data_IF_765154046595
#
_entry.id   IF_765154046595
#
_cell.length_a   1.000
_cell.length_b   1.000
_cell.length_c   1.000
_cell.angle_alpha   90.00
_cell.angle_beta   90.00
_cell.angle_gamma   90.00
#
_symmetry.space_group_name_H-M   'P 1'
#
loop_
_entity.id
_entity.type
_entity.pdbx_description
1 polymer ?
#
# COMPACT_ATOMS: atom_id res chain seq x y z
N UNK A 1 -31.50 -24.19 24.72
CA UNK A 1 -31.24 -23.08 24.34
C UNK A 1 -29.46 -23.29 24.05
N UNK A 2 -29.56 -22.96 22.33
CA UNK A 2 -28.36 -22.85 21.54
C UNK A 2 -27.52 -21.92 22.18
N UNK A 3 -26.44 -22.11 22.48
CA UNK A 3 -25.38 -21.29 22.94
C UNK A 3 -25.13 -20.57 21.64
N UNK A 4 -25.43 -18.78 21.27
CA UNK A 4 -24.96 -18.25 20.14
C UNK A 4 -23.78 -17.82 20.72
N UNK A 5 -22.54 -18.95 19.66
CA UNK A 5 -21.25 -19.06 19.71
C UNK A 5 -20.84 -17.41 19.40
N UNK A 6 -20.25 -16.55 19.93
CA UNK A 6 -20.13 -15.31 20.00
C UNK A 6 -18.81 -15.04 19.12
N UNK A 7 -19.10 -16.09 17.91
CA UNK A 7 -17.50 -15.50 16.82
C UNK A 7 -16.41 -15.36 17.14
N UNK A 8 -15.68 -16.22 17.42
CA UNK A 8 -14.29 -16.10 17.14
C UNK A 8 -13.66 -14.15 16.81
N UNK A 9 -12.90 -13.68 17.96
CA UNK A 9 -12.48 -12.76 17.94
C UNK A 9 -12.27 -11.97 16.31
N UNK A 10 -11.97 -11.25 16.12
CA UNK A 10 -11.32 -10.10 15.14
C UNK A 10 -10.11 -10.09 15.18
N UNK A 11 -8.97 -10.69 14.34
CA UNK A 11 -7.74 -10.62 14.44
C UNK A 11 -7.28 -9.55 13.52
N UNK A 12 -6.44 -9.26 13.64
CA UNK A 12 -5.39 -8.88 12.65
C UNK A 12 -3.90 -9.49 12.36
N UNK A 13 -3.48 -9.61 11.33
CA UNK A 13 -1.98 -10.47 11.13
C UNK A 13 -1.57 -8.95 9.66
N UNK A 14 -0.18 -9.14 10.17
CA UNK A 14 0.57 -8.45 9.72
C UNK A 14 1.96 -9.08 9.14
N UNK A 15 2.01 -9.08 7.86
CA UNK A 15 3.39 -9.64 7.56
C UNK A 15 4.00 -9.12 6.62
N UNK A 16 5.10 -8.91 6.83
CA UNK A 16 6.77 -8.00 6.75
C UNK A 16 6.96 -8.64 5.25
N UNK A 17 7.55 -7.69 4.07
CA UNK A 17 8.18 -7.91 3.07
C UNK A 17 9.29 -6.90 2.82
N UNK A 18 10.46 -7.26 2.21
CA UNK A 18 11.48 -6.12 1.54
C UNK A 18 11.83 -6.42 0.03
N UNK A 19 12.00 -5.42 -0.65
CA UNK A 19 12.49 -5.17 -2.04
C UNK A 19 13.22 -4.06 -2.13
N UNK A 20 14.06 -4.13 -2.74
CA UNK A 20 15.10 -2.89 -3.10
C UNK A 20 14.81 -3.02 -4.64
N UNK A 21 14.60 -1.24 -5.06
CA UNK A 21 13.84 -0.71 -6.47
C UNK A 21 14.34 0.19 -6.39
N UNK A 22 14.47 0.61 -8.08
CA UNK A 22 15.27 2.44 -8.06
C UNK A 22 14.31 3.10 -9.21
N UNK A 23 13.69 3.94 -9.22
CA UNK A 23 13.02 4.84 -9.88
C UNK A 23 12.87 6.49 -9.84
N UNK A 24 12.87 7.26 -10.84
CA UNK A 24 12.71 8.65 -11.15
C UNK A 24 11.34 9.19 -10.95
N UNK A 25 11.17 10.16 -10.31
CA UNK A 25 10.41 11.15 -10.27
C UNK A 25 10.00 11.93 -10.85
N UNK A 26 9.22 11.84 -12.33
CA UNK A 26 9.56 13.05 -13.25
C UNK A 26 7.95 12.35 -14.02
N UNK A 27 7.55 13.57 -14.21
CA UNK A 27 5.70 13.69 -14.66
C UNK A 27 6.09 14.27 -16.11
N UNK A 28 5.81 13.26 -17.34
CA UNK A 28 5.82 13.50 -18.78
C UNK A 28 5.15 14.86 -19.17
N UNK A 29 4.17 15.25 -18.36
CA UNK A 29 3.07 16.63 -18.81
C UNK A 29 3.63 17.89 -18.30
N UNK A 30 4.87 18.36 -17.00
CA UNK A 30 5.09 19.00 -16.72
C UNK A 30 6.19 19.52 -17.45
N UNK A 31 6.42 20.29 -17.43
CA UNK A 31 8.18 21.08 -17.86
C UNK A 31 9.22 20.54 -17.06
N UNK A 32 10.31 20.91 -17.48
CA UNK A 32 11.54 20.12 -16.97
C UNK A 32 11.54 21.39 -15.42
N UNK A 33 11.33 22.33 -15.57
CA UNK A 33 11.85 23.40 -14.38
C UNK A 33 11.07 22.78 -13.53
N UNK A 34 9.42 22.76 -13.50
CA UNK A 34 8.78 22.66 -13.32
C UNK A 34 8.91 21.29 -12.02
N UNK A 35 9.21 20.03 -13.34
CA UNK A 35 9.66 18.96 -12.64
C UNK A 35 10.74 18.97 -11.73
N UNK A 36 12.07 19.73 -11.86
CA UNK A 36 12.78 20.07 -11.01
C UNK A 36 12.60 20.56 -9.66
N UNK A 37 11.21 21.47 -9.93
CA UNK A 37 10.77 22.11 -8.47
C UNK A 37 9.92 21.44 -7.51
N UNK A 38 9.03 19.97 -8.08
CA UNK A 38 8.29 19.64 -7.63
C UNK A 38 8.93 18.29 -6.82
N UNK A 39 10.07 17.62 -7.73
CA UNK A 39 10.40 17.08 -7.17
C UNK A 39 11.79 16.61 -7.03
N UNK A 40 12.68 17.44 -7.05
CA UNK A 40 13.99 18.21 -6.58
C UNK A 40 14.86 16.55 -6.90
N UNK A 41 15.74 16.58 -6.09
CA UNK A 41 16.82 15.35 -5.72
C UNK A 41 15.87 14.03 -6.08
N UNK A 42 14.44 13.82 -6.19
CA UNK A 42 14.10 12.25 -6.92
C UNK A 42 13.87 12.89 -7.93
N UNK A 43 14.07 13.73 -8.80
CA UNK A 43 14.28 13.86 -10.28
C UNK A 43 15.13 13.78 -10.73
N UNK A 44 16.46 12.92 -10.51
CA UNK A 44 17.74 13.11 -11.12
C UNK A 44 17.50 12.32 -12.32
N UNK A 45 18.00 12.39 -13.54
CA UNK A 45 17.60 11.73 -14.75
C UNK A 45 18.23 10.35 -14.59
N UNK A 46 19.02 10.00 -14.07
CA UNK A 46 19.27 8.59 -14.04
C UNK A 46 18.58 7.85 -12.59
N UNK A 47 18.26 8.47 -12.18
CA UNK A 47 17.24 7.78 -10.74
C UNK A 47 17.94 7.71 -9.88
N UNK A 48 17.09 7.02 -8.76
CA UNK A 48 17.94 6.65 -7.37
C UNK A 48 17.01 5.48 -7.51
N UNK A 49 17.35 4.84 -5.62
CA UNK A 49 16.75 3.33 -5.29
C UNK A 49 16.83 3.50 -3.85
N UNK A 50 15.80 2.54 -3.59
CA UNK A 50 15.49 2.79 -1.91
C UNK A 50 15.51 1.00 -1.56
N UNK A 51 15.35 0.52 -0.28
CA UNK A 51 15.23 -0.75 0.31
C UNK A 51 13.68 -0.27 0.88
N UNK A 52 12.87 -0.71 0.23
CA UNK A 52 11.43 -0.48 0.66
C UNK A 52 11.04 -1.99 1.44
N UNK A 53 10.14 -1.51 2.57
CA UNK A 53 9.62 -2.21 3.63
C UNK A 53 7.92 -2.08 3.19
N UNK A 54 7.47 -3.74 2.93
CA UNK A 54 6.09 -3.22 2.57
C UNK A 54 5.29 -4.63 3.45
N UNK A 55 4.68 -3.92 4.55
CA UNK A 55 3.56 -4.82 5.35
C UNK A 55 2.53 -5.09 4.50
N UNK A 56 1.95 -5.72 4.56
CA UNK A 56 0.53 -6.19 4.45
C UNK A 56 -0.45 -7.24 5.49
N UNK A 57 -1.51 -6.30 5.82
CA UNK A 57 -2.61 -6.70 6.67
C UNK A 57 -3.40 -7.09 7.14
N UNK A 58 -4.05 -7.97 7.43
CA UNK A 58 -5.25 -8.67 7.03
C UNK A 58 -6.11 -8.60 7.96
N UNK A 59 -7.22 -8.59 8.08
CA UNK A 59 -8.08 -8.56 8.99
C UNK A 59 -9.41 -10.13 8.93
N UNK A 60 -10.27 -10.58 9.80
CA UNK A 60 -10.39 -11.50 9.86
C UNK A 60 -11.11 -11.90 11.44
N UNK A 61 -12.10 -13.08 10.95
CA UNK A 61 -12.63 -13.72 12.28
C UNK A 61 -11.89 -15.01 11.97
N UNK A 62 -11.16 -15.48 13.50
CA UNK A 62 -10.82 -17.18 13.39
C UNK A 62 -11.74 -17.95 12.64
N UNK A 63 -11.34 -18.82 12.25
CA UNK A 63 -11.89 -20.01 11.58
C UNK A 63 -11.96 -20.74 12.90
N UNK A 64 -13.23 -21.59 13.56
CA UNK A 64 -13.08 -22.27 14.50
C UNK A 64 -12.69 -23.83 14.38
N UNK A 65 -12.59 -24.17 13.15
CA UNK A 65 -11.94 -25.65 13.09
C UNK A 65 -10.45 -25.13 13.05
N UNK A 66 -10.09 -24.71 12.61
CA UNK A 66 -8.52 -24.22 12.41
C UNK A 66 -7.41 -23.45 13.16
N UNK A 67 -8.62 -22.54 13.91
CA UNK A 67 -8.07 -21.38 14.87
C UNK A 67 -7.13 -20.35 13.93
N UNK A 68 -7.06 -20.62 12.33
CA UNK A 68 -6.01 -19.08 11.97
C UNK A 68 -6.81 -18.47 10.71
N UNK A 69 -6.82 -17.57 10.63
CA UNK A 69 -7.33 -16.37 9.57
C UNK A 69 -6.74 -16.75 7.96
N UNK A 70 -5.02 -17.45 7.72
CA UNK A 70 -5.23 -17.97 6.44
C UNK A 70 -3.49 -18.63 6.87
N UNK A 71 -3.09 -19.77 6.21
CA UNK A 71 -1.39 -20.44 6.33
C UNK A 71 -0.74 -19.01 6.07
N UNK A 72 0.05 -19.06 7.10
CA UNK A 72 1.06 -17.56 6.33
C UNK A 72 2.16 -18.19 5.16
N UNK A 73 2.17 -19.22 5.13
CA UNK A 73 3.24 -19.60 3.73
C UNK A 73 2.16 -19.39 2.80
N UNK A 74 1.33 -19.40 2.50
CA UNK A 74 0.28 -18.97 1.06
C UNK A 74 0.27 -17.53 1.25
N UNK A 75 0.72 -17.09 2.36
CA UNK A 75 0.65 -15.50 2.15
C UNK A 75 1.45 -15.08 1.29
N UNK A 76 2.77 -15.90 1.91
CA UNK A 76 4.16 -15.59 1.45
C UNK A 76 4.47 -15.73 -0.18
N UNK A 77 3.74 -17.10 -0.23
CA UNK A 77 3.96 -17.18 -1.65
C UNK A 77 2.76 -16.42 -2.67
N UNK A 78 1.61 -15.85 -2.44
CA UNK A 78 0.63 -14.78 -2.70
C UNK A 78 1.31 -14.06 -2.92
N UNK A 79 2.21 -13.13 -2.47
CA UNK A 79 2.29 -11.58 -1.99
C UNK A 79 3.90 -11.38 -3.01
N UNK A 80 4.63 -12.92 -2.86
CA UNK A 80 6.04 -13.02 -3.73
C UNK A 80 5.51 -12.85 -5.17
N UNK A 81 4.32 -14.13 -5.94
CA UNK A 81 4.06 -13.64 -7.18
C UNK A 81 3.55 -12.78 -7.75
N UNK A 82 2.19 -12.18 -7.00
CA UNK A 82 1.67 -11.35 -7.53
C UNK A 82 2.60 -9.70 -7.18
N UNK A 83 3.69 -9.18 -6.50
CA UNK A 83 4.23 -8.57 -5.87
C UNK A 83 5.63 -8.42 -6.66
N UNK A 84 6.37 -9.13 -5.30
CA UNK A 84 7.78 -8.86 -5.01
C UNK A 84 8.82 -9.71 -6.52
N UNK A 85 7.71 -10.56 -7.06
CA UNK A 85 8.67 -10.76 -8.25
C UNK A 85 8.68 -10.30 -9.63
N UNK A 86 7.69 -8.71 -9.67
CA UNK A 86 7.39 -7.85 -10.28
C UNK A 86 8.33 -6.51 -9.74
N UNK A 87 8.53 -6.54 -8.74
CA UNK A 87 9.34 -5.27 -8.15
C UNK A 87 10.47 -5.18 -7.78
N UNK A 88 11.37 -6.55 -6.90
CA UNK A 88 12.80 -6.70 -6.68
C UNK A 88 13.41 -6.86 -7.61
N UNK A 89 14.73 -6.09 -7.56
CA UNK A 89 16.03 -5.56 -8.14
C UNK A 89 15.19 -5.08 -9.31
N UNK A 90 14.26 -4.09 -9.92
CA UNK A 90 13.48 -3.39 -10.85
C UNK A 90 13.73 -2.50 -10.75
N UNK A 91 13.87 -1.41 -12.01
CA UNK A 91 13.36 0.07 -12.38
C UNK A 91 11.83 0.17 -12.15
N UNK A 92 11.41 0.81 -11.64
CA UNK A 92 9.71 0.89 -11.31
C UNK A 92 9.64 1.89 -12.58
N UNK A 93 10.05 2.43 -13.07
CA UNK A 93 9.42 3.04 -14.64
C UNK A 93 9.95 2.78 -15.20
N UNK A 94 9.90 1.63 -15.64
CA UNK A 94 10.41 0.52 -16.87
C UNK A 94 9.83 -0.28 -16.80
N UNK A 95 10.05 -1.33 -15.35
CA UNK A 95 9.76 -2.52 -15.50
C UNK A 95 8.46 -2.86 -15.26
N UNK A 96 7.55 -1.82 -14.47
CA UNK A 96 6.38 -2.11 -14.04
C UNK A 96 5.74 -1.14 -15.18
N UNK A 97 4.35 -1.61 -15.77
CA UNK A 97 3.34 -1.24 -16.49
C UNK A 97 2.80 0.04 -16.47
N UNK A 98 2.22 0.00 -15.28
CA UNK A 98 1.30 0.86 -14.45
C UNK A 98 1.71 2.03 -14.53
N UNK A 99 3.35 2.48 -14.03
CA UNK A 99 4.33 3.34 -14.11
C UNK A 99 4.80 4.18 -15.23
N UNK A 100 4.26 3.37 -16.60
CA UNK A 100 4.01 4.38 -18.02
C UNK A 100 3.20 5.59 -17.79
N UNK A 101 2.51 5.36 -17.18
CA UNK A 101 1.62 6.42 -16.94
C UNK A 101 1.71 7.58 -15.40
N UNK A 102 2.07 6.42 -14.40
CA UNK A 102 1.85 7.15 -13.25
C UNK A 102 3.19 7.54 -12.96
N UNK A 103 3.62 8.59 -12.16
CA UNK A 103 4.91 9.17 -11.29
C UNK A 103 5.13 7.90 -10.29
N UNK A 104 6.14 6.89 -10.16
CA UNK A 104 6.30 6.36 -8.82
C UNK A 104 6.55 6.70 -7.97
N UNK A 105 6.03 7.70 -7.19
CA UNK A 105 5.90 8.18 -5.76
C UNK A 105 5.22 6.79 -5.13
N UNK A 106 5.76 6.75 -3.87
CA UNK A 106 5.55 5.82 -2.75
C UNK A 106 3.74 5.92 -2.66
N UNK A 107 3.63 6.89 -2.41
CA UNK A 107 2.24 6.53 -2.48
C UNK A 107 1.35 5.84 -4.13
N UNK A 108 1.75 6.39 -4.86
CA UNK A 108 1.33 5.49 -5.86
C UNK A 108 1.47 4.05 -6.25
N UNK A 109 2.56 3.92 -5.74
CA UNK A 109 3.57 2.59 -5.34
C UNK A 109 2.47 1.26 -4.16
N UNK A 110 2.13 1.99 -3.38
CA UNK A 110 1.21 1.46 -2.25
C UNK A 110 -0.36 1.39 -3.10
N UNK A 111 -0.81 1.71 -3.83
CA UNK A 111 -1.71 2.06 -4.20
C UNK A 111 -1.82 0.92 -5.69
N UNK A 112 -0.59 0.51 -6.25
CA UNK A 112 -0.73 0.02 -7.25
C UNK A 112 -1.05 -1.97 -6.75
N UNK A 113 0.19 -1.53 -5.84
CA UNK A 113 0.33 -2.67 -4.63
C UNK A 113 -0.50 -3.46 -4.28
N UNK A 114 -1.84 -2.40 -3.52
CA UNK A 114 -2.96 -2.63 -2.54
C UNK A 114 -3.84 -3.13 -4.37
N UNK A 115 -4.04 -2.36 -4.99
CA UNK A 115 -4.91 -3.24 -6.18
C UNK A 115 -4.67 -4.35 -6.93
N UNK A 116 -3.47 -4.39 -7.10
CA UNK A 116 -2.81 -5.91 -7.68
C UNK A 116 -3.06 -7.02 -6.66
N UNK A 117 -3.08 -6.85 -5.23
CA UNK A 117 -3.22 -8.06 -4.18
C UNK A 117 -4.93 -8.22 -4.25
N UNK A 118 -5.36 -7.30 -3.84
CA UNK A 118 -6.96 -6.83 -3.52
C UNK A 118 -7.71 -8.15 -5.27
N UNK A 119 -6.66 -7.67 -6.13
CA UNK A 119 -7.87 -7.93 -7.51
C UNK A 119 -6.93 -9.73 -7.70
N UNK A 120 -5.95 -9.79 -7.27
CA UNK A 120 -5.60 -11.34 -7.26
C UNK A 120 -6.19 -11.97 -5.60
N UNK A 121 -6.97 -11.17 -4.97
CA UNK A 121 -7.24 -11.86 -3.42
C UNK A 121 -8.38 -13.45 -4.07
N UNK A 122 -9.33 -13.01 -4.33
CA UNK A 122 -10.40 -14.13 -4.35
C UNK A 122 -9.75 -15.57 -5.36
N UNK A 123 -8.76 -15.50 -6.06
CA UNK A 123 -8.01 -16.55 -6.42
C UNK A 123 -7.61 -17.46 -5.52
N UNK A 124 -6.70 -16.96 -4.12
CA UNK A 124 -5.80 -17.47 -3.95
C UNK A 124 -6.58 -17.85 -2.59
N UNK A 125 -7.39 -17.24 -1.49
CA UNK A 125 -8.14 -17.11 -0.34
C UNK A 125 -9.41 -17.39 -0.53
N UNK A 126 -10.11 -17.73 -1.57
CA UNK A 126 -11.48 -18.56 -1.83
C UNK A 126 -11.54 -19.40 -0.67
N UNK A 127 -12.58 -19.28 0.65
CA UNK A 127 -12.49 -20.25 1.61
C UNK A 127 -11.81 -19.83 3.06
N UNK A 128 -11.11 -18.22 3.11
CA UNK A 128 -10.43 -18.35 4.19
C UNK A 128 -11.42 -17.17 4.82
N UNK A 129 -11.44 -17.10 5.92
CA UNK A 129 -12.24 -15.54 6.42
C UNK A 129 -11.14 -14.77 6.37
N UNK A 130 -10.18 -14.47 5.69
CA UNK A 130 -9.74 -13.32 5.49
C UNK A 130 -9.57 -12.28 4.84
N UNK A 131 -9.44 -11.03 4.87
CA UNK A 131 -9.77 -9.97 4.09
C UNK A 131 -8.14 -9.11 4.36
N UNK A 132 -8.01 -8.87 2.60
CA UNK A 132 -6.77 -7.59 2.74
C UNK A 132 -7.42 -6.17 3.38
N UNK A 133 -6.65 -6.11 4.66
CA UNK A 133 -7.20 -4.72 5.26
C UNK A 133 -6.31 -3.42 4.26
N UNK A 134 -5.13 -3.62 4.56
CA UNK A 134 -4.37 -2.70 4.17
C UNK A 134 -2.82 -3.01 3.29
N UNK A 135 -2.14 -1.93 3.32
CA UNK A 135 -0.67 -2.17 2.67
C UNK A 135 -0.28 -0.93 3.06
N UNK A 136 1.11 -1.06 3.12
CA UNK A 136 1.83 -0.35 3.90
C UNK A 136 3.68 -0.61 3.09
N UNK A 137 3.84 0.93 2.61
CA UNK A 137 4.93 0.80 2.01
C UNK A 137 6.24 1.96 3.04
N UNK A 138 7.30 1.63 3.11
CA UNK A 138 8.23 2.14 3.84
C UNK A 138 9.40 2.35 2.52
N UNK A 139 9.45 3.52 2.48
CA UNK A 139 10.37 3.77 1.22
C UNK A 139 11.53 4.02 2.14
N UNK A 140 11.45 4.78 3.01
CA UNK A 140 12.85 5.13 4.65
C UNK A 140 12.40 4.98 5.85
N UNK A 141 13.49 4.55 6.74
CA UNK A 141 13.26 5.15 7.54
C UNK A 141 11.81 5.77 8.52
N UNK A 142 12.16 7.10 7.69
CA UNK A 142 11.35 8.30 8.27
C UNK A 142 9.76 8.24 6.93
N UNK A 143 9.90 7.55 6.27
CA UNK A 143 8.87 8.24 5.13
C UNK A 143 8.15 6.78 5.23
N UNK A 144 7.13 6.59 5.68
CA UNK A 144 5.54 5.55 5.05
C UNK A 144 4.37 5.62 4.88
N UNK A 145 4.32 4.98 4.02
CA UNK A 145 2.93 5.45 3.18
C UNK A 145 1.65 4.40 3.34
N UNK A 146 0.11 4.30 3.50
CA UNK A 146 -0.65 3.29 3.67
C UNK A 146 -1.40 3.55 2.80
N UNK A 147 -2.11 2.77 2.59
CA UNK A 147 -3.58 2.68 1.55
C UNK A 147 -4.37 0.90 2.12
N UNK A 148 -5.51 2.05 2.76
CA UNK A 148 -6.61 0.52 3.08
C UNK A 148 -7.20 0.02 1.38
N UNK A 149 -7.28 -1.45 1.72
CA UNK A 149 -7.70 -2.23 0.96
C UNK A 149 -9.47 -2.34 0.90
N UNK A 150 -9.69 -2.26 2.44
CA UNK A 150 -11.19 -2.55 2.91
C UNK A 150 -11.98 -1.09 2.16
N UNK A 151 -13.25 -1.21 1.75
CA UNK A 151 -14.38 -0.13 1.44
C UNK A 151 -15.36 0.33 2.49
N UNK A 152 -14.70 -0.33 3.68
CA UNK A 152 -15.56 0.20 5.14
C UNK A 152 -14.81 1.56 5.74
N UNK A 153 -13.72 1.85 4.87
CA UNK A 153 -12.81 3.58 5.17
C UNK A 153 -13.34 4.22 4.37
N UNK A 154 -13.32 4.15 2.98
CA UNK A 154 -13.78 5.09 1.90
C UNK A 154 -14.83 5.85 2.13
N UNK A 155 -15.87 5.77 3.01
CA UNK A 155 -16.84 6.42 3.19
C UNK A 155 -16.60 7.52 4.80
N UNK A 156 -15.46 7.56 5.26
CA UNK A 156 -15.48 8.16 6.57
C UNK A 156 -14.87 9.87 6.68
N UNK A 157 -14.40 10.32 5.70
CA UNK A 157 -13.96 11.49 5.47
C UNK A 157 -14.75 11.89 4.41
N UNK A 158 -15.65 12.98 4.80
CA UNK A 158 -16.57 14.39 4.75
C UNK A 158 -16.11 15.05 5.92
N UNK A 159 -15.45 16.36 5.20
CA UNK A 159 -15.28 17.75 5.79
C UNK A 159 -15.11 17.28 7.52
N UNK A 160 -14.05 17.78 7.83
CA UNK A 160 -13.25 18.76 8.64
C UNK A 160 -13.08 20.52 7.69
N UNK A 161 -14.24 21.12 7.57
CA UNK A 161 -13.61 22.71 7.56
C UNK A 161 -13.11 23.44 8.29
N UNK A 162 -11.27 23.68 7.95
CA UNK A 162 -10.58 24.16 8.40
C UNK A 162 -10.67 25.84 8.58
N UNK A 163 -11.51 26.53 9.67
CA UNK A 163 -11.61 27.78 9.64
C UNK A 163 -10.50 28.08 10.38
N UNK A 164 -10.08 29.13 9.05
CA UNK A 164 -8.71 30.51 9.62
C UNK A 164 -9.49 31.37 9.86
N UNK A 165 -9.63 31.76 11.44
CA UNK A 165 -9.34 33.07 12.20
C UNK A 165 -7.99 33.40 11.55
N UNK A 166 -8.22 34.57 10.97
CA UNK A 166 -7.29 36.03 10.95
C UNK A 166 -7.09 36.22 12.23
N UNK A 167 -6.38 36.44 12.72
CA UNK A 167 -6.39 37.50 13.36
C UNK A 167 -5.22 39.03 13.12
N UNK A 168 -6.27 39.83 13.05
CA UNK A 168 -5.94 41.56 12.75
C UNK A 168 -5.05 41.92 14.56
N UNK A 169 -4.03 42.02 14.01
CA UNK A 169 -2.76 42.54 15.08
C UNK A 169 -3.45 44.35 14.42
N UNK A 170 -3.35 44.72 15.17
CA UNK A 170 -4.21 46.78 15.20
C UNK A 170 -3.63 46.90 15.78
N UNK A 171 -2.92 48.64 16.17
CA UNK A 171 -2.22 49.10 16.45
C UNK A 171 -0.50 49.09 17.44
#
# INVERSE_FOLDING_TARGET
MTAVDPGLPLVRVGRRYRFSASHRLHAPQLAAERNREVYGKCNNPYGHGHDYVMDVVLAGRLDPARGRLLPLEMLDEFVRRVWLAQVDRRNLNVDLPEFAALVPTTENLALVAARRLKQAWPHWFAGWPAELEKVRIRETRNNIFEVSASEAEARGSESHEIVVESRREGA
#
